data_IF_460456640737
#
_entry.id   IF_460456640737
#
_cell.length_a   1.000
_cell.length_b   1.000
_cell.length_c   1.000
_cell.angle_alpha   90.00
_cell.angle_beta   90.00
_cell.angle_gamma   90.00
#
_symmetry.space_group_name_H-M   'P 1'
#
loop_
_entity.id
_entity.type
_entity.pdbx_description
1 polymer ?
#
# COMPACT_ATOMS: atom_id res chain seq x y z
N UNK A 1 -48.91 -55.68 8.48
CA UNK A 1 -49.43 -55.90 7.34
C UNK A 1 -48.18 -55.31 6.53
N UNK A 2 -47.50 -56.03 6.14
CA UNK A 2 -47.24 -57.06 4.46
C UNK A 2 -45.98 -56.40 4.11
N UNK A 3 -44.82 -56.49 3.81
CA UNK A 3 -44.50 -57.35 3.12
C UNK A 3 -43.80 -56.65 1.65
N UNK A 4 -43.09 -57.16 0.58
CA UNK A 4 -42.04 -57.72 0.37
C UNK A 4 -41.06 -57.80 -0.57
N UNK A 5 -39.85 -58.11 -1.01
CA UNK A 5 -39.14 -58.53 -2.11
C UNK A 5 -38.02 -57.57 -2.70
N UNK A 6 -36.66 -57.67 -2.42
CA UNK A 6 -35.75 -57.64 -3.17
C UNK A 6 -35.99 -58.93 -4.26
N UNK A 7 -35.10 -58.57 -5.43
CA UNK A 7 -33.59 -59.75 -5.67
C UNK A 7 -32.36 -59.40 -6.01
N UNK A 8 -31.84 -60.00 -5.51
CA UNK A 8 -30.46 -60.21 -6.11
C UNK A 8 -29.94 -60.85 -7.61
N UNK A 9 -28.98 -60.09 -8.37
CA UNK A 9 -28.63 -61.09 -9.42
C UNK A 9 -27.14 -60.43 -9.89
N UNK A 10 -26.04 -61.48 -9.46
CA UNK A 10 -25.11 -62.25 -10.21
C UNK A 10 -24.62 -61.61 -11.12
N UNK A 11 -22.94 -61.86 -10.83
CA UNK A 11 -21.78 -61.73 -11.63
C UNK A 11 -21.77 -62.64 -12.72
N UNK A 12 -21.21 -62.11 -13.52
CA UNK A 12 -20.18 -63.76 -13.79
C UNK A 12 -18.52 -62.89 -14.66
N UNK A 13 -17.78 -63.99 -14.05
CA UNK A 13 -16.43 -64.10 -14.27
C UNK A 13 -16.44 -64.39 -15.74
N UNK A 14 -15.35 -64.04 -16.45
CA UNK A 14 -14.56 -64.14 -17.68
C UNK A 14 -12.90 -63.72 -17.63
N UNK A 15 -12.42 -64.84 -17.31
CA UNK A 15 -10.66 -65.08 -17.93
C UNK A 15 -10.47 -65.28 -19.05
N UNK A 16 -9.67 -64.59 -19.60
CA UNK A 16 -8.64 -64.97 -20.55
C UNK A 16 -7.13 -65.13 -20.83
N UNK A 17 -6.64 -65.41 -21.20
CA UNK A 17 -4.87 -65.39 -20.86
C UNK A 17 -4.03 -64.81 -21.58
N UNK A 18 -2.95 -64.59 -21.14
CA UNK A 18 -1.41 -64.21 -21.87
C UNK A 18 -0.91 -64.14 -22.84
N UNK A 19 -0.91 -63.32 -23.72
CA UNK A 19 0.28 -63.77 -25.05
C UNK A 19 1.18 -62.37 -25.01
N UNK A 20 2.51 -62.64 -25.11
CA UNK A 20 3.46 -61.80 -25.03
C UNK A 20 3.94 -61.47 -26.30
N UNK A 21 4.35 -60.25 -26.42
CA UNK A 21 5.22 -60.52 -27.22
C UNK A 21 5.90 -58.93 -27.00
N UNK A 22 7.12 -58.69 -27.01
CA UNK A 22 8.61 -57.70 -26.87
C UNK A 22 8.45 -56.84 -27.83
N UNK A 23 7.75 -55.59 -27.56
CA UNK A 23 8.48 -54.40 -28.65
C UNK A 23 9.17 -53.25 -27.92
N UNK A 24 10.31 -53.28 -28.16
CA UNK A 24 11.30 -52.03 -27.67
C UNK A 24 10.77 -50.84 -29.06
N UNK A 25 10.05 -50.06 -28.16
CA UNK A 25 9.63 -48.94 -29.13
C UNK A 25 9.91 -47.52 -27.63
N UNK A 26 10.95 -47.03 -28.11
CA UNK A 26 11.19 -45.89 -27.15
C UNK A 26 10.08 -44.57 -27.47
N UNK A 27 9.14 -44.40 -26.24
CA UNK A 27 8.15 -42.68 -25.84
C UNK A 27 9.25 -41.75 -25.91
N UNK A 28 9.21 -41.48 -27.10
CA UNK A 28 9.57 -39.93 -27.20
C UNK A 28 8.05 -38.98 -26.83
N UNK A 29 8.10 -38.96 -25.94
CA UNK A 29 6.76 -38.08 -24.89
C UNK A 29 7.61 -36.93 -25.75
N UNK A 30 7.32 -36.28 -26.66
CA UNK A 30 6.99 -34.87 -27.03
C UNK A 30 6.41 -34.15 -25.75
N UNK A 31 5.69 -33.84 -25.16
CA UNK A 31 5.89 -32.90 -24.32
C UNK A 31 5.32 -31.75 -25.00
N UNK A 32 3.86 -31.66 -25.22
CA UNK A 32 3.54 -30.31 -25.94
C UNK A 32 3.87 -29.24 -25.29
N UNK A 33 4.43 -28.37 -25.34
CA UNK A 33 4.76 -27.48 -24.96
C UNK A 33 3.70 -26.30 -25.00
N UNK A 34 2.94 -26.34 -24.05
CA UNK A 34 1.52 -25.89 -23.26
C UNK A 34 2.03 -24.52 -23.36
N UNK A 35 1.26 -23.83 -24.04
CA UNK A 35 1.74 -21.69 -23.96
C UNK A 35 2.49 -21.50 -22.74
N UNK A 36 3.66 -20.94 -22.94
CA UNK A 36 4.53 -20.37 -21.94
C UNK A 36 4.27 -19.76 -20.38
N UNK A 37 4.10 -20.89 -19.79
CA UNK A 37 4.30 -20.14 -18.40
C UNK A 37 4.83 -19.19 -18.36
N UNK A 38 4.45 -17.50 -18.01
CA UNK A 38 5.33 -16.46 -17.91
C UNK A 38 6.60 -16.95 -16.83
N UNK A 39 7.58 -16.88 -17.19
CA UNK A 39 9.01 -17.18 -16.14
C UNK A 39 8.70 -15.86 -15.14
N UNK A 40 10.00 -16.19 -14.47
CA UNK A 40 9.93 -15.14 -13.41
C UNK A 40 10.70 -13.47 -13.69
N UNK A 41 11.59 -14.15 -14.73
CA UNK A 41 11.98 -13.03 -15.43
C UNK A 41 10.81 -11.89 -16.51
N UNK A 42 9.89 -12.72 -16.77
CA UNK A 42 8.57 -11.69 -18.03
C UNK A 42 8.05 -11.24 -16.80
N UNK A 43 7.53 -11.93 -15.79
CA UNK A 43 7.07 -11.10 -14.30
C UNK A 43 7.82 -9.89 -13.63
N UNK A 44 8.89 -9.97 -13.65
CA UNK A 44 10.00 -8.45 -13.31
C UNK A 44 9.57 -7.53 -14.49
N UNK A 45 9.67 -8.03 -15.87
CA UNK A 45 9.61 -6.97 -16.87
C UNK A 45 8.15 -6.32 -17.32
N UNK A 46 7.51 -7.38 -16.62
CA UNK A 46 5.98 -6.67 -16.69
C UNK A 46 5.76 -5.94 -16.06
N UNK A 47 6.17 -6.04 -14.48
CA UNK A 47 5.80 -5.29 -13.38
C UNK A 47 6.78 -3.81 -13.69
N UNK A 48 8.47 -3.62 -14.38
CA UNK A 48 8.89 -2.90 -14.94
C UNK A 48 8.03 -1.90 -16.01
N UNK A 49 6.90 -2.63 -16.76
CA UNK A 49 6.44 -1.81 -17.77
C UNK A 49 5.57 -1.06 -17.67
N UNK A 50 5.15 -2.00 -16.44
CA UNK A 50 3.85 -0.71 -15.72
C UNK A 50 4.23 0.72 -14.82
N UNK A 51 5.64 -0.04 -14.30
CA UNK A 51 5.79 1.29 -13.54
C UNK A 51 6.75 2.29 -14.48
N UNK A 52 6.99 1.90 -16.21
CA UNK A 52 7.21 2.53 -16.97
C UNK A 52 6.27 3.61 -17.61
N UNK A 53 5.74 2.95 -17.53
CA UNK A 53 4.22 3.47 -18.33
C UNK A 53 3.45 4.45 -17.59
N UNK A 54 3.08 3.71 -16.37
CA UNK A 54 2.27 5.12 -15.33
C UNK A 54 3.32 6.06 -14.76
N UNK A 55 4.43 5.92 -14.68
CA UNK A 55 5.58 6.86 -13.96
C UNK A 55 5.78 8.16 -14.79
N UNK A 56 5.13 7.95 -16.67
CA UNK A 56 5.83 8.54 -17.67
C UNK A 56 4.47 9.36 -17.73
N UNK A 57 3.02 9.43 -17.13
CA UNK A 57 1.89 9.78 -17.09
C UNK A 57 1.88 11.07 -16.05
N UNK A 58 2.95 10.65 -14.44
CA UNK A 58 2.98 11.59 -13.62
C UNK A 58 3.83 12.40 -14.28
N UNK A 59 5.10 12.21 -14.93
CA UNK A 59 6.02 12.85 -15.63
C UNK A 59 5.68 13.86 -16.11
N UNK A 60 5.07 13.61 -17.11
CA UNK A 60 3.97 14.36 -18.14
C UNK A 60 3.07 15.43 -17.55
N UNK A 61 2.24 15.13 -16.34
CA UNK A 61 1.80 15.62 -15.29
C UNK A 61 2.55 17.19 -15.10
N UNK A 62 3.61 16.71 -14.39
CA UNK A 62 4.60 17.27 -13.27
C UNK A 62 5.06 18.51 -14.47
N UNK A 63 5.78 18.12 -15.95
CA UNK A 63 6.18 18.93 -16.84
C UNK A 63 5.06 19.62 -17.42
N UNK A 64 3.42 19.22 -17.46
CA UNK A 64 2.79 20.49 -17.94
C UNK A 64 2.42 21.38 -16.41
N UNK A 65 2.32 20.68 -15.42
CA UNK A 65 2.21 21.71 -14.15
C UNK A 65 3.17 23.11 -14.15
N UNK A 66 4.68 22.50 -14.23
CA UNK A 66 5.70 23.64 -14.01
C UNK A 66 5.31 24.55 -15.21
N UNK A 67 5.14 24.02 -16.27
CA UNK A 67 5.34 24.28 -17.84
C UNK A 67 4.48 25.30 -17.51
N UNK A 68 2.78 25.54 -17.22
CA UNK A 68 1.52 26.02 -17.29
C UNK A 68 1.02 26.51 -16.07
N UNK A 69 1.00 26.36 -14.98
CA UNK A 69 0.44 26.14 -14.45
C UNK A 69 0.95 27.69 -12.90
N UNK A 70 0.33 28.45 -12.89
CA UNK A 70 0.64 29.42 -12.04
C UNK A 70 1.12 28.70 -10.18
N UNK A 71 2.10 29.12 -9.61
CA UNK A 71 2.52 28.60 -8.28
C UNK A 71 2.00 29.10 -7.39
N UNK A 72 0.86 28.81 -6.50
CA UNK A 72 0.66 29.04 -5.24
C UNK A 72 0.86 29.66 -4.63
N UNK A 73 0.87 31.08 -4.38
CA UNK A 73 1.75 31.24 -3.08
C UNK A 73 1.23 31.03 -1.48
N UNK A 74 1.97 29.99 -1.11
CA UNK A 74 1.75 29.12 0.29
C UNK A 74 2.55 30.08 1.04
N UNK A 75 2.76 30.37 1.94
CA UNK A 75 2.68 30.79 3.61
C UNK A 75 3.34 29.78 4.28
N UNK A 76 3.32 28.46 3.58
CA UNK A 76 3.35 26.94 3.85
C UNK A 76 4.76 26.67 3.92
N UNK A 77 5.58 27.37 3.36
CA UNK A 77 7.24 26.89 2.91
C UNK A 77 7.92 27.31 4.72
N UNK A 78 7.80 26.03 5.19
CA UNK A 78 8.65 26.08 6.76
C UNK A 78 10.29 25.97 6.26
N UNK A 79 10.83 25.93 5.25
CA UNK A 79 12.23 25.40 5.04
C UNK A 79 12.83 26.31 4.06
N UNK A 80 13.68 26.56 3.66
CA UNK A 80 14.51 26.84 2.60
C UNK A 80 13.82 26.27 1.39
N UNK A 81 13.47 27.25 0.27
CA UNK A 81 12.46 26.79 -0.77
C UNK A 81 13.52 27.07 -2.23
N UNK A 82 14.59 26.12 -2.40
CA UNK A 82 15.40 26.36 -3.57
C UNK A 82 14.46 25.68 -5.01
N UNK A 83 13.47 25.78 -5.42
CA UNK A 83 12.79 25.68 -6.21
C UNK A 83 12.45 23.68 -6.33
N UNK A 84 12.22 23.46 -5.80
CA UNK A 84 12.32 21.82 -5.16
C UNK A 84 10.50 21.84 -5.23
N UNK A 85 10.38 21.16 -6.04
CA UNK A 85 9.04 21.04 -6.33
C UNK A 85 8.03 19.37 -6.41
N UNK A 86 9.42 18.46 -6.34
CA UNK A 86 8.99 16.93 -6.06
C UNK A 86 8.93 16.76 -4.16
N UNK A 87 9.53 17.68 -3.74
CA UNK A 87 8.79 17.88 -2.11
C UNK A 87 8.29 18.25 -1.67
N UNK A 88 7.08 18.95 -2.30
CA UNK A 88 6.35 19.89 -1.46
C UNK A 88 5.34 19.12 -0.34
N UNK A 89 4.78 19.82 0.54
CA UNK A 89 3.86 19.86 1.85
C UNK A 89 4.78 18.88 2.66
N UNK A 90 4.68 17.30 3.10
CA UNK A 90 5.64 16.45 3.73
C UNK A 90 6.94 16.09 3.15
N UNK A 91 6.89 16.12 2.11
CA UNK A 91 8.04 15.82 1.05
C UNK A 91 9.32 17.26 1.40
N UNK A 92 8.79 18.50 2.42
CA UNK A 92 9.99 19.45 2.87
C UNK A 92 10.22 18.55 4.21
N UNK A 93 9.66 17.83 4.87
CA UNK A 93 10.48 17.50 5.73
C UNK A 93 11.59 16.12 5.56
N UNK A 94 11.15 15.05 4.44
CA UNK A 94 11.98 14.40 4.83
C UNK A 94 13.20 15.21 4.20
N UNK A 95 13.04 16.19 2.88
CA UNK A 95 14.40 17.08 2.43
C UNK A 95 15.24 17.39 4.20
N UNK A 96 14.52 18.60 4.87
CA UNK A 96 15.04 18.71 5.94
C UNK A 96 15.71 17.65 6.58
N UNK A 97 15.28 16.48 7.29
CA UNK A 97 15.88 15.69 7.81
C UNK A 97 17.13 14.53 6.88
N UNK A 98 16.65 14.99 5.65
CA UNK A 98 17.64 14.21 4.71
C UNK A 98 19.12 14.95 4.91
N UNK A 99 18.98 16.68 5.07
CA UNK A 99 20.05 17.75 5.15
C UNK A 99 20.68 18.03 6.27
N UNK A 100 19.59 18.15 7.41
CA UNK A 100 20.29 18.56 8.19
C UNK A 100 19.76 17.43 10.36
N UNK A 101 18.95 16.48 9.86
CA UNK A 101 18.85 15.79 10.72
C UNK A 101 17.76 15.79 11.44
N UNK A 102 17.27 15.13 12.47
CA UNK A 102 15.91 15.10 13.35
C UNK A 102 15.98 16.57 14.56
N UNK A 103 15.01 17.31 14.51
CA UNK A 103 14.14 18.50 15.77
C UNK A 103 13.37 17.87 16.55
N UNK A 104 13.04 18.16 17.78
CA UNK A 104 11.80 17.99 18.28
C UNK A 104 11.79 19.36 19.14
N UNK A 105 10.34 20.24 19.11
CA UNK A 105 10.30 20.97 19.97
C UNK A 105 8.99 20.81 20.41
N UNK A 106 8.76 21.00 21.52
CA UNK A 106 7.74 20.82 22.27
C UNK A 106 6.20 21.49 22.13
N UNK A 107 5.18 21.31 21.98
CA UNK A 107 4.01 22.21 21.48
C UNK A 107 3.77 22.72 20.28
N UNK A 108 5.33 22.27 19.44
CA UNK A 108 5.37 22.71 17.50
C UNK A 108 5.39 21.72 16.43
N UNK A 109 5.67 22.04 15.30
CA UNK A 109 5.78 20.99 14.77
C UNK A 109 6.99 20.50 14.39
N UNK A 110 7.26 19.32 14.18
CA UNK A 110 8.76 18.42 14.73
C UNK A 110 9.18 17.66 13.77
N UNK A 111 9.88 17.54 13.18
CA UNK A 111 11.02 16.71 12.04
C UNK A 111 10.52 14.99 12.69
N UNK A 112 10.55 15.11 13.78
CA UNK A 112 9.97 13.53 14.76
C UNK A 112 8.97 12.83 14.73
N UNK A 113 7.99 13.42 13.42
CA UNK A 113 6.56 12.84 13.18
C UNK A 113 7.12 11.99 11.98
N UNK A 114 7.90 12.61 11.03
CA UNK A 114 8.81 11.65 10.11
C UNK A 114 9.21 10.34 10.34
N UNK A 115 9.18 9.35 9.99
CA UNK A 115 9.92 8.17 9.84
C UNK A 115 11.22 7.69 9.57
N UNK A 116 12.49 7.44 9.85
CA UNK A 116 13.46 7.35 9.23
C UNK A 116 13.87 6.62 8.07
N UNK A 117 13.59 5.60 7.61
CA UNK A 117 13.99 4.51 6.86
C UNK A 117 13.99 5.44 5.58
N UNK A 118 13.27 5.98 5.32
CA UNK A 118 12.97 6.98 3.64
C UNK A 118 14.11 8.17 3.66
N UNK A 119 14.11 9.03 4.87
CA UNK A 119 15.22 10.34 4.82
C UNK A 119 16.35 9.59 5.13
N UNK A 120 16.47 8.74 5.52
CA UNK A 120 18.08 8.51 6.20
C UNK A 120 18.78 7.59 4.58
N UNK A 121 17.97 6.98 4.14
CA UNK A 121 17.89 6.23 2.83
C UNK A 121 18.52 7.42 1.84
N UNK A 122 17.68 8.49 1.58
CA UNK A 122 18.01 9.53 1.03
C UNK A 122 19.39 9.96 1.31
N UNK A 123 19.36 10.68 2.82
CA UNK A 123 20.55 10.88 2.79
C UNK A 123 22.06 10.33 2.52
N UNK A 124 22.15 8.59 2.90
CA UNK A 124 23.32 8.26 2.10
C UNK A 124 23.29 8.15 1.14
N UNK A 125 22.35 8.06 -0.10
CA UNK A 125 22.49 8.49 -1.95
C UNK A 125 22.73 9.69 -1.93
N UNK A 126 22.34 10.99 -1.18
CA UNK A 126 23.23 12.25 -1.61
C UNK A 126 24.53 11.73 -0.78
N UNK A 127 24.76 11.88 -0.03
CA UNK A 127 26.22 11.55 0.42
C UNK A 127 27.24 10.64 -0.51
N UNK A 128 26.56 9.42 -1.22
CA UNK A 128 27.42 8.45 -1.93
C UNK A 128 27.32 8.94 -3.38
N UNK A 129 26.08 9.92 -4.07
CA UNK A 129 26.42 10.59 -5.12
C UNK A 129 26.45 11.96 -5.55
N UNK A 130 26.64 12.77 -4.36
CA UNK A 130 26.55 14.03 -4.14
C UNK A 130 25.59 15.04 -5.15
N UNK A 131 24.22 13.96 -5.39
CA UNK A 131 22.74 14.68 -5.65
C UNK A 131 22.70 15.81 -4.39
N UNK A 132 21.62 16.71 -5.17
CA UNK A 132 20.87 17.53 -3.98
C UNK A 132 20.05 16.41 -3.02
N UNK A 133 19.70 16.69 -1.98
CA UNK A 133 18.87 15.81 -1.20
C UNK A 133 17.24 15.55 -1.56
N UNK A 134 16.76 16.57 -2.37
CA UNK A 134 15.38 16.32 -2.93
C UNK A 134 15.55 14.89 -3.98
N UNK A 135 16.64 15.79 -5.57
CA UNK A 135 16.77 14.56 -5.87
C UNK A 135 17.19 13.26 -5.23
N UNK A 136 17.89 13.34 -4.19
CA UNK A 136 18.45 11.77 -4.01
C UNK A 136 17.11 11.00 -3.29
N UNK A 137 16.16 11.85 -2.72
CA UNK A 137 15.02 11.23 -1.92
C UNK A 137 14.00 10.61 -3.19
N UNK A 138 14.32 11.55 -4.56
CA UNK A 138 13.21 11.08 -5.47
C UNK A 138 13.53 10.10 -6.40
N UNK A 139 14.92 9.61 -6.15
CA UNK A 139 15.34 8.32 -6.39
C UNK A 139 15.40 7.33 -6.02
N UNK A 140 15.82 7.21 -4.31
CA UNK A 140 15.15 6.35 -3.64
C UNK A 140 13.82 5.91 -3.60
N UNK A 141 12.90 7.03 -3.92
CA UNK A 141 11.55 6.52 -4.22
C UNK A 141 11.24 6.05 -5.19
N UNK A 142 11.44 6.37 -6.30
CA UNK A 142 11.48 5.98 -7.64
C UNK A 142 11.68 4.54 -7.55
N UNK A 143 13.43 4.02 -7.49
CA UNK A 143 13.58 3.08 -7.62
C UNK A 143 13.06 1.55 -6.27
N UNK A 144 13.02 2.09 -5.22
CA UNK A 144 11.73 1.48 -4.73
C UNK A 144 10.75 1.06 -5.21
N UNK A 145 9.45 2.14 -5.79
CA UNK A 145 8.64 2.44 -6.57
C UNK A 145 9.09 0.78 -7.56
N UNK A 146 9.89 0.72 -8.25
CA UNK A 146 10.39 0.06 -9.58
C UNK A 146 10.44 -1.37 -9.07
N UNK A 147 11.38 -1.70 -7.97
CA UNK A 147 11.29 -2.93 -7.24
C UNK A 147 9.84 -3.33 -6.53
N UNK A 148 9.34 -2.12 -6.10
CA UNK A 148 7.99 -2.63 -6.12
C UNK A 148 6.74 -3.38 -7.08
N UNK A 149 6.75 -2.78 -7.87
CA UNK A 149 5.62 -3.19 -9.13
C UNK A 149 6.91 -4.40 -10.21
N UNK A 150 7.45 -4.83 -9.94
CA UNK A 150 8.42 -5.84 -9.97
C UNK A 150 7.87 -7.22 -9.42
N UNK A 151 8.43 -7.26 -8.20
CA UNK A 151 7.56 -7.72 -7.10
C UNK A 151 6.51 -8.01 -7.00
N UNK A 152 5.34 -7.31 -6.95
CA UNK A 152 4.29 -7.01 -7.15
C UNK A 152 3.95 -8.22 -8.38
N UNK A 153 4.06 -8.19 -9.52
CA UNK A 153 4.00 -8.55 -10.62
C UNK A 153 4.74 -10.44 -10.01
N UNK A 154 5.87 -10.39 -9.43
CA UNK A 154 5.83 -11.83 -9.11
C UNK A 154 4.88 -12.08 -8.14
N UNK A 155 5.16 -11.95 -7.08
CA UNK A 155 3.51 -11.98 -6.09
C UNK A 155 2.53 -12.39 -6.45
N UNK A 156 1.62 -11.76 -7.42
CA UNK A 156 0.38 -11.99 -8.42
C UNK A 156 0.39 -12.98 -8.91
N UNK A 157 1.57 -13.27 -9.76
CA UNK A 157 1.84 -14.66 -10.07
C UNK A 157 2.16 -16.03 -9.56
N UNK A 158 2.40 -15.98 -8.11
CA UNK A 158 2.68 -17.01 -8.25
C UNK A 158 1.26 -17.04 -6.66
N UNK A 159 0.90 -15.58 -5.71
CA UNK A 159 -0.37 -15.99 -4.83
C UNK A 159 -1.61 -16.08 -5.85
N UNK A 160 -1.80 -15.87 -7.02
CA UNK A 160 -3.32 -15.90 -8.41
C UNK A 160 -2.53 -16.75 -9.28
N UNK A 161 -2.32 -18.29 -9.30
CA UNK A 161 -2.16 -18.83 -10.11
C UNK A 161 -2.72 -19.37 -11.49
N UNK A 162 -4.24 -19.24 -11.04
CA UNK A 162 -5.77 -19.74 -11.48
C UNK A 162 -6.54 -18.26 -11.58
N UNK A 163 -5.68 -17.04 -11.96
CA UNK A 163 -6.78 -15.90 -12.44
C UNK A 163 -6.63 -15.61 -13.35
N UNK A 164 -7.29 -14.88 -14.30
CA UNK A 164 -7.84 -14.67 -15.90
C UNK A 164 -6.12 -13.83 -16.32
N UNK A 165 -6.03 -14.16 -17.70
CA UNK A 165 -4.62 -14.00 -18.33
C UNK A 165 -4.47 -12.02 -17.74
N UNK A 166 -5.10 -11.10 -18.01
CA UNK A 166 -5.24 -10.13 -18.24
C UNK A 166 -5.34 -9.63 -16.73
N UNK A 167 -5.55 -10.73 -15.39
CA UNK A 167 -5.81 -9.61 -14.07
C UNK A 167 -4.43 -9.16 -13.33
N UNK A 168 -2.84 -9.88 -14.13
CA UNK A 168 -2.13 -9.48 -13.52
C UNK A 168 -1.76 -7.68 -14.25
N UNK A 169 -2.06 -7.73 -15.31
CA UNK A 169 -1.61 -6.70 -15.75
C UNK A 169 -2.85 -5.22 -15.17
N UNK A 170 -4.21 -5.84 -14.76
CA UNK A 170 -5.19 -4.91 -14.80
C UNK A 170 -4.77 -4.55 -12.94
N UNK A 171 -4.29 -6.01 -12.02
CA UNK A 171 -3.39 -5.20 -10.61
C UNK A 171 -2.55 -4.26 -11.31
N UNK A 172 -1.31 -4.50 -11.57
CA UNK A 172 -0.12 -3.95 -11.96
C UNK A 172 -0.61 -2.37 -12.35
N UNK A 173 -1.42 -2.43 -13.15
CA UNK A 173 -2.55 -0.96 -13.93
C UNK A 173 -3.11 0.21 -12.74
N UNK A 174 -3.78 -0.92 -11.82
CA UNK A 174 -4.55 -0.07 -10.57
C UNK A 174 -3.10 0.42 -9.61
N UNK A 175 -2.57 -0.29 -9.22
CA UNK A 175 -1.52 0.16 -8.52
C UNK A 175 -0.67 1.31 -8.87
N UNK A 176 -0.55 1.78 -10.42
CA UNK A 176 0.20 2.91 -10.91
C UNK A 176 -0.43 4.05 -11.10
N UNK A 177 -1.91 3.71 -11.47
CA UNK A 177 -2.51 4.64 -11.80
C UNK A 177 -4.05 5.61 -11.47
N UNK A 178 -4.20 4.93 -10.28
CA UNK A 178 -5.32 5.27 -9.16
C UNK A 178 -4.75 6.73 -8.66
N UNK A 179 -5.60 7.87 -8.84
CA UNK A 179 -5.23 9.56 -8.80
C UNK A 179 -3.73 9.53 -7.83
N UNK A 180 -4.11 9.68 -6.16
CA UNK A 180 -3.68 9.10 -5.48
C UNK A 180 -2.46 8.30 -4.98
N UNK A 181 -2.12 8.12 -6.21
CA UNK A 181 -0.96 6.84 -6.62
C UNK A 181 0.67 8.06 -7.15
N UNK A 182 0.01 9.15 -7.45
CA UNK A 182 1.47 10.26 -7.89
C UNK A 182 2.27 10.40 -6.61
N UNK A 183 1.88 10.16 -5.42
CA UNK A 183 2.99 10.06 -3.99
C UNK A 183 4.00 9.09 -4.19
N UNK A 184 3.56 8.34 -5.03
CA UNK A 184 4.94 6.69 -4.84
C UNK A 184 5.91 7.85 -5.40
N UNK A 185 5.69 8.70 -6.29
CA UNK A 185 6.75 8.53 -7.43
C UNK A 185 7.22 10.31 -6.62
N UNK A 186 6.52 10.88 -5.70
CA UNK A 186 7.32 12.13 -5.26
C UNK A 186 8.27 11.67 -4.44
N UNK A 187 9.02 12.38 -3.44
CA UNK A 187 10.02 12.47 -2.33
C UNK A 187 9.18 12.36 -0.81
N UNK A 188 8.52 11.21 -1.47
CA UNK A 188 7.63 10.28 0.01
C UNK A 188 7.93 9.38 0.43
N UNK A 189 7.65 9.05 1.36
CA UNK A 189 7.81 6.75 2.02
C UNK A 189 6.93 5.97 1.59
N UNK A 190 6.26 6.46 0.60
CA UNK A 190 4.91 5.48 0.54
C UNK A 190 5.60 4.15 -0.44
N UNK A 191 6.51 4.37 -1.36
CA UNK A 191 6.63 3.66 -2.09
C UNK A 191 7.93 2.51 -1.34
N UNK A 192 8.76 3.35 -0.42
CA UNK A 192 9.50 2.60 0.41
C UNK A 192 8.75 1.32 1.06
N UNK A 193 7.51 2.01 1.77
CA UNK A 193 6.32 1.11 2.37
C UNK A 193 5.87 -0.16 2.11
N UNK A 194 5.56 0.35 0.47
CA UNK A 194 4.61 -0.52 -0.42
C UNK A 194 5.98 -1.82 -0.49
N UNK A 195 7.18 -1.72 -0.84
CA UNK A 195 7.79 -3.01 -0.92
C UNK A 195 8.28 -3.70 0.43
N UNK A 196 7.78 -3.28 1.64
CA UNK A 196 7.58 -3.64 2.97
C UNK A 196 6.72 -4.78 2.48
N UNK A 197 5.50 -4.27 2.45
CA UNK A 197 4.25 -4.92 2.48
C UNK A 197 4.03 -5.76 1.60
N UNK A 198 4.74 -5.80 0.04
CA UNK A 198 5.19 -7.01 -0.66
C UNK A 198 5.68 -8.10 -0.37
N UNK A 199 6.76 -7.79 0.47
CA UNK A 199 7.84 -8.38 0.95
C UNK A 199 7.29 -9.55 2.16
N UNK A 200 6.59 -8.83 2.74
CA UNK A 200 5.76 -9.41 4.22
C UNK A 200 5.05 -10.61 3.76
N UNK A 201 4.00 -10.10 2.28
CA UNK A 201 2.52 -10.67 1.92
C UNK A 201 3.44 -11.62 0.92
N UNK A 202 4.51 -11.33 0.12
CA UNK A 202 5.16 -12.20 -0.65
C UNK A 202 5.97 -13.84 0.49
N UNK A 203 6.46 -13.42 1.55
CA UNK A 203 7.17 -13.64 2.30
C UNK A 203 6.08 -15.23 3.17
N UNK A 204 5.11 -14.83 3.48
CA UNK A 204 4.01 -15.06 3.91
C UNK A 204 3.03 -16.21 3.02
N UNK A 205 3.22 -15.82 1.63
CA UNK A 205 2.79 -17.01 0.48
C UNK A 205 3.75 -17.91 0.02
N UNK A 206 4.94 -17.24 0.04
CA UNK A 206 6.68 -18.20 0.19
C UNK A 206 6.75 -19.31 1.38
N UNK A 207 5.64 -19.15 2.53
CA UNK A 207 5.85 -19.72 3.90
C UNK A 207 7.66 -19.68 3.71
N UNK A 208 7.99 -18.07 4.11
CA UNK A 208 9.15 -17.79 4.47
C UNK A 208 9.41 -18.32 5.92
N UNK A 209 10.93 -18.00 6.23
CA UNK A 209 10.74 -18.03 8.32
C UNK A 209 10.22 -17.29 8.65
N UNK A 210 9.54 -17.23 9.90
CA UNK A 210 8.35 -16.57 10.62
C UNK A 210 9.58 -15.45 11.11
N UNK A 211 10.83 -15.44 11.79
CA UNK A 211 11.46 -14.49 11.84
C UNK A 211 12.04 -13.57 10.50
N UNK A 212 12.17 -14.05 9.25
CA UNK A 212 12.34 -12.60 8.33
C UNK A 212 11.43 -12.30 7.90
N UNK A 213 9.62 -12.58 8.17
CA UNK A 213 8.59 -12.44 7.67
C UNK A 213 8.49 -11.06 8.82
N UNK A 214 9.02 -10.99 9.95
CA UNK A 214 9.05 -9.93 11.24
C UNK A 214 9.52 -9.11 11.34
N UNK A 215 11.51 -9.58 10.54
CA UNK A 215 12.13 -8.29 10.22
C UNK A 215 12.03 -7.12 8.79
N UNK A 216 10.88 -8.17 7.58
CA UNK A 216 10.71 -7.01 6.78
C UNK A 216 9.61 -6.12 7.21
N UNK A 217 8.66 -7.09 8.04
CA UNK A 217 7.57 -5.78 8.83
C UNK A 217 8.15 -4.71 9.72
N UNK A 218 9.23 -5.37 10.62
CA UNK A 218 10.22 -4.35 11.37
C UNK A 218 10.47 -3.17 10.36
N UNK A 219 11.14 -3.22 9.01
CA UNK A 219 11.08 -2.11 8.07
C UNK A 219 10.51 -1.40 7.89
N UNK A 220 9.31 -2.23 7.73
CA UNK A 220 8.15 -1.27 7.51
C UNK A 220 7.85 -0.81 8.33
N UNK A 221 7.94 -0.63 10.02
CA UNK A 221 7.58 0.32 11.09
C UNK A 221 8.75 1.34 11.31
N UNK A 222 10.10 1.33 10.33
CA UNK A 222 10.81 2.07 10.60
C UNK A 222 11.01 3.25 9.22
N UNK A 223 9.91 2.47 8.38
CA UNK A 223 9.38 3.48 7.16
C UNK A 223 7.96 4.05 7.61
N UNK A 224 7.17 4.09 8.45
CA UNK A 224 5.80 4.83 9.04
C UNK A 224 5.59 4.03 9.93
N UNK A 225 4.77 4.71 11.07
CA UNK A 225 4.09 4.25 12.03
C UNK A 225 3.20 3.39 11.73
N UNK A 226 2.04 3.21 10.97
CA UNK A 226 1.09 2.12 10.21
C UNK A 226 1.50 0.80 10.08
N UNK A 227 2.68 0.42 9.84
CA UNK A 227 3.68 -0.59 9.41
C UNK A 227 2.95 -1.92 11.00
N UNK A 228 2.64 -0.87 12.09
CA UNK A 228 2.69 -2.12 12.80
C UNK A 228 1.17 -2.34 12.22
N UNK A 229 0.34 -2.13 11.28
CA UNK A 229 -0.87 -2.58 11.08
C UNK A 229 -0.79 -4.57 10.07
N UNK A 230 1.00 -4.52 10.32
CA UNK A 230 0.99 -5.77 9.15
C UNK A 230 1.10 -7.21 10.28
N UNK A 231 1.40 -6.45 12.06
CA UNK A 231 1.69 -7.70 12.73
C UNK A 231 0.38 -8.34 13.07
N UNK A 232 -0.74 -7.94 12.63
CA UNK A 232 -2.14 -9.02 12.68
C UNK A 232 -1.96 -10.28 11.92
N UNK A 233 -1.42 -9.77 10.29
CA UNK A 233 -1.02 -11.33 9.47
C UNK A 233 -0.09 -11.64 9.84
N UNK A 234 0.95 -11.18 10.49
CA UNK A 234 2.47 -12.15 11.03
C UNK A 234 1.61 -13.18 12.09
N UNK A 235 0.78 -12.46 12.83
CA UNK A 235 0.20 -13.57 14.38
C UNK A 235 -0.60 -15.09 13.82
N UNK A 236 -1.43 -14.19 12.19
CA UNK A 236 -1.97 -15.52 11.96
C UNK A 236 -1.22 -16.24 11.02
N UNK A 237 -0.36 -15.81 10.68
CA UNK A 237 0.79 -16.94 10.30
C UNK A 237 1.41 -17.72 11.49
N UNK A 238 1.52 -17.28 11.92
CA UNK A 238 2.61 -17.87 12.95
C UNK A 238 1.92 -18.55 14.03
N UNK A 239 0.74 -18.49 13.99
CA UNK A 239 -0.50 -19.52 14.70
C UNK A 239 -0.46 -20.51 13.73
N UNK A 240 -0.97 -20.60 11.90
CA UNK A 240 -0.96 -21.88 11.48
C UNK A 240 0.16 -22.31 11.60
N UNK A 241 1.43 -21.93 11.74
CA UNK A 241 2.87 -22.52 11.76
C UNK A 241 3.22 -22.98 13.41
N UNK A 242 2.17 -22.87 13.96
CA UNK A 242 2.33 -23.36 15.25
C UNK A 242 1.32 -24.76 15.98
N UNK A 243 1.82 -25.44 16.38
CA UNK A 243 1.58 -27.07 16.47
C UNK A 243 -0.01 -26.49 18.37
N UNK A 244 0.69 -25.99 18.94
CA UNK A 244 0.47 -26.09 19.83
C UNK A 244 -0.29 -23.96 20.55
N UNK A 245 -0.86 -24.66 20.93
CA UNK A 245 -1.02 -23.24 21.69
C UNK A 245 -0.06 -22.26 22.29
N UNK A 246 0.42 -23.09 23.42
CA UNK A 246 1.98 -22.60 23.98
C UNK A 246 2.96 -21.80 22.79
N UNK A 247 3.69 -23.14 22.29
CA UNK A 247 4.11 -22.53 20.70
C UNK A 247 4.19 -21.40 20.21
N UNK A 248 2.49 -21.14 20.00
CA UNK A 248 2.34 -19.77 19.44
C UNK A 248 2.04 -18.76 20.23
N UNK A 249 2.00 -18.48 21.44
CA UNK A 249 2.22 -17.72 22.46
C UNK A 249 3.81 -17.41 22.65
N UNK A 250 4.42 -18.48 22.92
CA UNK A 250 6.02 -18.11 22.73
C UNK A 250 6.74 -17.31 21.62
N UNK A 251 6.04 -18.11 20.10
CA UNK A 251 6.86 -17.76 19.33
C UNK A 251 6.00 -15.84 18.56
N UNK A 252 4.95 -15.95 19.44
CA UNK A 252 4.56 -14.78 19.27
C UNK A 252 4.95 -13.52 20.37
N UNK A 253 5.36 -14.03 21.37
CA UNK A 253 6.27 -13.16 22.53
C UNK A 253 7.46 -12.60 21.83
N UNK A 254 8.29 -13.70 20.97
CA UNK A 254 9.22 -13.46 20.74
C UNK A 254 9.47 -12.63 19.24
N UNK A 255 8.19 -12.78 18.48
CA UNK A 255 8.22 -11.93 16.84
C UNK A 255 7.88 -10.50 16.83
N UNK A 256 7.00 -10.59 17.61
CA UNK A 256 6.21 -9.40 17.72
C UNK A 256 7.04 -8.23 18.37
N UNK A 257 8.51 -8.25 19.05
CA UNK A 257 9.10 -7.32 19.51
C UNK A 257 10.15 -7.22 18.26
N UNK A 258 10.15 -8.47 17.74
CA UNK A 258 10.87 -8.59 16.40
C UNK A 258 10.45 -8.00 15.24
N UNK A 259 9.04 -7.30 15.04
CA UNK A 259 8.19 -7.30 14.34
C UNK A 259 8.53 -5.91 14.23
N UNK A 260 8.75 -4.47 15.08
CA UNK A 260 8.59 -3.42 16.34
C UNK A 260 9.77 -3.02 16.04
N UNK A 261 11.08 -4.02 15.25
CA UNK A 261 12.06 -3.09 15.91
C UNK A 261 12.70 -2.37 15.16
N UNK A 262 11.99 -1.53 14.03
CA UNK A 262 12.37 -0.33 13.51
C UNK A 262 11.71 0.85 14.31
N UNK A 263 10.40 0.64 14.83
CA UNK A 263 9.65 2.00 15.96
C UNK A 263 10.88 1.56 17.32
N UNK A 264 10.69 0.44 17.23
CA UNK A 264 11.53 0.72 18.82
C UNK A 264 13.08 1.19 18.89
N UNK A 265 14.16 1.05 17.56
CA UNK A 265 14.64 1.81 17.34
C UNK A 265 14.39 3.11 17.03
N UNK A 266 13.40 3.69 16.33
CA UNK A 266 13.20 5.07 16.09
C UNK A 266 13.11 6.10 17.93
N UNK A 267 12.20 5.23 18.63
CA UNK A 267 12.06 5.49 20.05
C UNK A 267 13.32 5.55 20.96
N UNK A 268 14.15 4.76 20.62
CA UNK A 268 15.48 4.63 21.37
C UNK A 268 16.11 6.17 21.21
N UNK A 269 15.80 6.43 19.53
CA UNK A 269 16.95 7.29 19.23
C UNK A 269 16.20 8.70 19.58
N UNK A 270 14.83 8.79 19.77
CA UNK A 270 14.15 9.99 20.16
C UNK A 270 14.55 9.91 21.70
N UNK A 271 14.71 9.08 22.72
CA UNK A 271 14.85 9.06 24.18
C UNK A 271 16.00 9.27 24.66
N UNK A 272 17.08 8.86 23.64
CA UNK A 272 18.21 9.34 23.89
C UNK A 272 18.69 10.92 23.45
N UNK A 273 18.43 11.00 22.27
CA UNK A 273 18.43 12.44 21.33
C UNK A 273 17.54 13.73 22.12
N UNK A 274 16.51 13.48 22.31
CA UNK A 274 15.53 14.46 22.76
C UNK A 274 14.65 14.25 24.32
N UNK A 275 14.96 13.06 24.85
CA UNK A 275 14.61 12.80 26.38
C UNK A 275 12.85 12.11 26.00
N UNK A 276 12.40 12.04 25.04
CA UNK A 276 11.01 11.38 24.98
C UNK A 276 10.61 10.40 23.68
N UNK A 277 10.72 9.51 24.34
CA UNK A 277 10.68 8.26 23.45
C UNK A 277 9.66 8.13 22.74
N UNK A 278 8.42 9.01 22.61
CA UNK A 278 7.45 9.18 22.25
C UNK A 278 7.20 10.46 21.21
N UNK A 279 8.05 11.48 21.21
CA UNK A 279 8.34 12.37 20.73
C UNK A 279 7.31 12.93 19.25
N UNK A 280 7.31 11.33 18.87
CA UNK A 280 6.80 11.26 17.14
C UNK A 280 5.37 11.31 17.25
N UNK A 281 4.90 11.05 18.76
CA UNK A 281 3.20 10.57 18.48
C UNK A 281 2.86 11.65 19.14
N UNK A 282 3.39 12.41 20.28
CA UNK A 282 2.73 13.77 20.86
C UNK A 282 2.79 14.90 19.67
N UNK A 283 4.01 15.38 19.18
CA UNK A 283 4.13 16.23 17.80
C UNK A 283 2.51 16.26 17.14
N UNK A 284 2.25 14.76 17.16
CA UNK A 284 0.93 14.77 16.09
C UNK A 284 -0.25 15.51 16.26
N UNK A 285 0.08 15.59 17.88
CA UNK A 285 -1.16 16.38 18.01
C UNK A 285 -1.05 18.34 17.30
N UNK A 286 0.40 19.04 17.25
CA UNK A 286 0.33 20.06 16.38
C UNK A 286 -0.24 20.06 15.13
N UNK A 287 -0.63 18.59 14.13
CA UNK A 287 -1.30 18.38 13.09
C UNK A 287 -2.55 18.66 12.93
N UNK A 288 -2.91 18.35 14.41
CA UNK A 288 -4.52 18.36 14.75
C UNK A 288 -5.32 19.48 14.06
N UNK A 289 -6.37 19.53 13.46
CA UNK A 289 -7.54 20.37 12.88
C UNK A 289 -8.71 20.51 14.29
N UNK A 290 -8.97 19.74 14.84
CA UNK A 290 -9.35 19.59 16.11
C UNK A 290 -9.07 18.60 17.31
N UNK A 291 -9.83 18.53 18.12
CA UNK A 291 -9.38 17.57 19.78
C UNK A 291 -11.06 17.30 20.00
N UNK A 292 -10.80 15.82 19.91
CA UNK A 292 -12.08 15.30 21.11
C UNK A 292 -12.36 15.92 22.71
N UNK A 293 -13.26 15.99 22.79
CA UNK A 293 -13.79 16.45 24.49
C UNK A 293 -12.78 15.23 25.25
N UNK A 294 -13.64 14.02 24.90
CA UNK A 294 -12.91 12.98 25.54
C UNK A 294 -12.69 11.34 24.29
N UNK A 295 -11.81 10.41 24.60
CA UNK A 295 -12.24 9.15 24.17
C UNK A 295 -13.57 8.89 23.92
N UNK A 296 -14.43 9.14 24.88
CA UNK A 296 -16.17 8.51 24.55
C UNK A 296 -16.66 9.38 23.23
N UNK A 297 -15.99 10.48 23.18
CA UNK A 297 -16.98 11.47 22.12
C UNK A 297 -16.30 10.96 20.72
N UNK A 298 -14.87 10.73 20.78
CA UNK A 298 -14.11 10.59 19.57
C UNK A 298 -14.93 9.03 19.16
N UNK A 299 -14.80 8.14 20.10
CA UNK A 299 -15.27 6.43 19.72
C UNK A 299 -16.87 6.62 19.01
N UNK A 300 -18.07 7.49 19.56
CA UNK A 300 -19.25 7.62 19.50
C UNK A 300 -18.75 8.97 17.55
N UNK A 301 -18.39 9.42 17.71
CA UNK A 301 -18.07 10.18 16.10
C UNK A 301 -17.71 9.22 15.18
N UNK A 302 -16.24 8.35 15.45
CA UNK A 302 -16.05 8.25 14.59
C UNK A 302 -17.15 6.40 13.73
N UNK A 303 -17.69 6.09 15.15
CA UNK A 303 -18.80 4.93 15.07
C UNK A 303 -20.11 5.39 14.37
N UNK A 304 -20.41 6.68 14.15
CA UNK A 304 -21.58 7.61 13.16
C UNK A 304 -20.75 8.20 12.10
N UNK A 305 -19.95 7.77 11.85
CA UNK A 305 -19.41 8.56 10.57
C UNK A 305 -19.42 10.03 10.65
N UNK A 306 -19.21 10.46 11.73
CA UNK A 306 -19.32 11.60 11.53
C UNK A 306 -18.26 12.61 11.05
N UNK A 307 -16.70 12.13 10.57
CA UNK A 307 -16.04 12.55 9.42
C UNK A 307 -16.19 12.82 8.77
N UNK A 308 -17.06 12.07 7.91
CA UNK A 308 -17.67 11.89 6.73
C UNK A 308 -18.91 12.78 5.89
N UNK A 309 -19.89 13.31 6.95
CA UNK A 309 -21.20 13.95 6.73
C UNK A 309 -20.63 14.92 6.82
N UNK A 310 -19.53 15.43 8.04
CA UNK A 310 -19.31 17.15 8.18
C UNK A 310 -18.49 17.75 7.01
N UNK A 311 -17.64 16.70 6.29
CA UNK A 311 -16.72 16.54 5.31
C UNK A 311 -17.64 17.73 4.39
N UNK A 312 -18.66 17.50 3.69
CA UNK A 312 -20.05 17.72 2.95
C UNK A 312 -21.15 18.68 3.57
N UNK A 313 -20.56 18.99 5.00
CA UNK A 313 -21.70 19.80 5.49
C UNK A 313 -20.91 21.53 5.14
N UNK A 314 -21.51 21.94 4.28
CA UNK A 314 -20.81 23.91 4.57
C UNK A 314 -20.61 24.71 5.68
N UNK A 315 -21.33 24.28 6.33
CA UNK A 315 -21.74 25.05 7.93
C UNK A 315 -20.44 24.58 8.95
N UNK A 316 -20.20 23.31 8.50
CA UNK A 316 -18.84 22.63 9.71
C UNK A 316 -17.67 23.33 9.52
N UNK A 317 -16.82 22.79 9.97
CA UNK A 317 -15.17 23.41 10.42
C UNK A 317 -14.70 22.60 9.27
N UNK A 318 -14.77 21.65 9.25
CA UNK A 318 -14.22 20.63 8.21
C UNK A 318 -14.55 20.24 6.77
N UNK A 319 -15.14 21.41 6.48
CA UNK A 319 -16.11 21.30 5.03
C UNK A 319 -14.94 21.63 4.24
N UNK A 320 -14.89 20.52 3.51
CA UNK A 320 -13.89 20.68 2.23
C UNK A 320 -13.64 22.10 1.35
N UNK A 321 -14.66 22.56 1.05
CA UNK A 321 -14.70 23.75 -0.29
C UNK A 321 -14.18 24.71 0.87
N UNK A 322 -13.72 25.11 2.17
CA UNK A 322 -13.02 26.11 2.49
C UNK A 322 -11.95 26.13 2.29
N UNK A 323 -11.09 25.30 1.82
CA UNK A 323 -9.71 25.20 1.82
C UNK A 323 -8.99 25.57 0.40
N UNK A 324 -10.01 25.08 -0.24
CA UNK A 324 -9.80 24.80 -2.00
C UNK A 324 -9.83 26.27 -3.02
N UNK A 325 -8.70 26.68 -3.37
CA UNK A 325 -9.06 27.43 -4.56
C UNK A 325 -9.84 27.23 -5.72
N UNK A 326 -10.51 28.55 -6.27
CA UNK A 326 -11.50 27.99 -8.07
C UNK A 326 -10.60 26.90 -8.65
N UNK A 327 -9.60 26.85 -8.91
CA UNK A 327 -9.14 26.11 -9.79
C UNK A 327 -8.99 24.66 -9.08
N UNK A 328 -9.07 24.62 -8.08
CA UNK A 328 -8.47 23.28 -6.85
C UNK A 328 -9.73 22.74 -6.79
N UNK A 329 -10.99 23.67 -7.07
CA UNK A 329 -11.97 22.60 -6.71
C UNK A 329 -12.58 21.49 -7.47
N UNK A 330 -12.32 21.52 -8.41
CA UNK A 330 -12.76 19.98 -9.77
C UNK A 330 -11.63 19.00 -9.35
N UNK A 331 -10.93 19.15 -8.49
CA UNK A 331 -9.80 17.87 -8.14
C UNK A 331 -9.41 17.80 -7.15
N UNK A 332 -9.91 18.74 -6.30
CA UNK A 332 -9.52 18.19 -4.63
C UNK A 332 -9.57 16.67 -3.89
N UNK A 333 -8.83 16.64 -3.80
CA UNK A 333 -8.81 14.79 -3.28
C UNK A 333 -9.10 15.09 -1.97
N UNK A 334 -9.30 16.06 -1.02
CA UNK A 334 -9.91 15.62 0.14
C UNK A 334 -11.35 16.01 0.02
N UNK A 335 -11.68 16.34 -0.95
CA UNK A 335 -13.24 15.62 -1.37
C UNK A 335 -13.85 14.35 -1.92
N UNK A 336 -12.50 13.76 -2.39
CA UNK A 336 -12.59 12.33 -2.84
C UNK A 336 -11.95 11.56 -1.63
N UNK A 337 -11.37 11.85 -0.43
CA UNK A 337 -10.55 10.83 0.89
C UNK A 337 -11.93 9.82 0.94
N UNK A 338 -12.71 10.56 1.47
CA UNK A 338 -13.83 9.81 2.12
C UNK A 338 -14.15 8.41 1.28
N UNK A 339 -14.60 8.83 -0.03
CA UNK A 339 -14.29 7.49 -1.24
C UNK A 339 -13.39 6.73 -1.77
N UNK A 340 -12.13 7.20 -1.63
CA UNK A 340 -10.73 6.27 -1.65
C UNK A 340 -11.11 5.17 -0.31
N UNK A 341 -11.19 5.88 0.98
CA UNK A 341 -11.39 5.25 1.70
C UNK A 341 -12.13 4.18 1.82
N UNK A 342 -13.77 4.42 1.85
CA UNK A 342 -14.80 3.59 1.83
C UNK A 342 -14.70 2.01 0.03
N UNK A 343 -14.21 2.85 -0.90
CA UNK A 343 -13.94 1.77 -1.75
C UNK A 343 -12.67 1.07 -1.46
N UNK A 344 -11.50 1.25 -0.63
CA UNK A 344 -10.30 0.23 -0.48
C UNK A 344 -11.18 -0.52 0.95
N UNK A 345 -11.84 -0.11 1.78
CA UNK A 345 -12.22 -0.85 2.62
C UNK A 345 -13.81 -1.53 2.10
N UNK A 346 -14.38 -1.78 1.03
CA UNK A 346 -15.62 -2.02 0.51
C UNK A 346 -14.59 -3.66 -0.48
N UNK A 347 -13.48 -2.70 -0.77
CA UNK A 347 -12.63 -3.74 -1.70
C UNK A 347 -11.88 -5.18 -1.02
N UNK A 348 -11.63 -4.64 0.16
CA UNK A 348 -11.13 -5.76 1.17
C UNK A 348 -11.93 -5.90 1.66
N UNK A 349 -13.03 -6.21 2.20
CA UNK A 349 -14.42 -7.05 2.50
C UNK A 349 -14.61 -8.00 1.23
N UNK A 350 -15.34 -7.04 0.32
CA UNK A 350 -15.59 -8.12 -1.46
C UNK A 350 -14.24 -9.03 -1.49
N UNK A 351 -13.44 -8.64 -1.62
CA UNK A 351 -12.40 -9.92 -1.90
C UNK A 351 -11.73 -10.90 -0.78
N UNK A 352 -12.18 -10.70 0.62
CA UNK A 352 -12.65 -11.85 2.01
C UNK A 352 -13.46 -12.42 1.82
N UNK A 353 -15.02 -11.79 1.14
CA UNK A 353 -15.67 -12.36 1.32
C UNK A 353 -16.11 -13.56 -0.31
N UNK A 354 -15.35 -13.13 -1.36
CA UNK A 354 -15.18 -13.78 -2.42
C UNK A 354 -14.26 -14.38 -2.11
N UNK A 355 -13.06 -14.83 -1.22
CA UNK A 355 -12.22 -15.60 -1.32
C UNK A 355 -11.10 -15.19 -1.73
N UNK A 356 -11.21 -14.08 -2.78
CA UNK A 356 -10.07 -13.66 -3.62
C UNK A 356 -9.19 -13.29 -2.62
N UNK A 357 -8.88 -12.84 -1.33
CA UNK A 357 -7.93 -12.40 -0.74
C UNK A 357 -8.07 -13.63 0.22
N UNK A 358 -6.72 -14.12 1.08
CA UNK A 358 -6.31 -14.62 1.71
C UNK A 358 -6.85 -14.01 3.17
N UNK A 359 -7.06 -14.54 4.39
CA UNK A 359 -6.96 -14.02 5.83
C UNK A 359 -6.13 -12.94 6.22
N UNK A 360 -4.43 -13.51 5.92
CA UNK A 360 -3.65 -12.72 5.95
C UNK A 360 -3.81 -10.97 4.90
N UNK A 361 -3.90 -11.09 3.98
CA UNK A 361 -4.00 -10.20 3.08
C UNK A 361 -5.38 -9.13 3.98
N UNK A 362 -6.43 -9.61 3.30
CA UNK A 362 -7.82 -9.01 4.54
C UNK A 362 -7.57 -8.20 5.97
N UNK A 363 -6.81 -9.23 6.77
CA UNK A 363 -6.83 -8.49 7.97
C UNK A 363 -4.92 -7.83 8.16
N UNK A 364 -4.68 -7.53 7.08
CA UNK A 364 -3.34 -6.47 6.78
C UNK A 364 -3.79 -5.28 5.86
N UNK A 365 -5.05 -5.30 4.97
CA UNK A 365 -5.61 -4.31 4.70
C UNK A 365 -6.49 -3.31 5.17
N UNK A 366 -7.36 -4.44 5.96
CA UNK A 366 -8.25 -3.65 6.94
C UNK A 366 -7.43 -2.92 8.05
N UNK A 367 -6.64 -3.47 8.44
CA UNK A 367 -5.74 -2.75 9.94
C UNK A 367 -5.16 -1.74 9.36
N UNK A 368 -4.08 -1.41 8.04
CA UNK A 368 -3.83 -0.78 7.05
C UNK A 368 -4.58 0.54 6.86
N UNK A 369 -6.26 0.55 6.86
CA UNK A 369 -6.96 1.48 6.85
C UNK A 369 -7.88 1.83 8.24
N UNK A 370 -7.85 0.89 9.12
CA UNK A 370 -8.69 1.58 10.55
C UNK A 370 -7.55 2.32 11.05
N UNK A 371 -6.38 1.64 11.28
CA UNK A 371 -5.56 2.66 11.99
C UNK A 371 -5.61 3.87 11.94
N UNK A 372 -4.96 4.65 10.45
CA UNK A 372 -4.98 6.11 10.14
C UNK A 372 -6.62 6.29 10.43
N UNK A 373 -7.72 5.71 10.21
CA UNK A 373 -8.89 5.75 10.52
C UNK A 373 -9.20 6.70 12.29
N UNK A 374 -8.61 5.42 12.70
CA UNK A 374 -8.56 6.05 14.45
C UNK A 374 -7.63 6.99 14.75
N UNK A 375 -6.74 7.43 14.09
CA UNK A 375 -5.78 8.13 14.42
C UNK A 375 -5.17 9.01 13.69
N UNK A 376 -6.06 9.60 12.70
CA UNK A 376 -6.28 10.73 12.40
C UNK A 376 -7.89 11.25 11.65
N UNK A 377 -8.96 10.12 11.37
CA UNK A 377 -10.06 10.06 10.66
C UNK A 377 -10.65 11.50 11.44
N UNK A 378 -11.11 11.29 12.88
CA UNK A 378 -11.37 12.66 13.68
C UNK A 378 -10.16 14.21 13.46
N UNK A 379 -9.35 14.14 14.00
CA UNK A 379 -8.46 14.62 14.63
C UNK A 379 -8.07 15.37 13.06
N UNK A 380 -7.95 14.95 11.70
CA UNK A 380 -7.97 15.58 10.53
C UNK A 380 -8.99 16.00 9.54
N UNK A 381 -10.03 15.52 10.00
CA UNK A 381 -11.27 15.16 9.24
C UNK A 381 -10.92 14.64 7.38
N UNK A 382 -10.64 13.33 7.96
CA UNK A 382 -10.10 12.71 6.64
C UNK A 382 -8.95 12.83 5.69
N UNK A 383 -8.27 13.94 6.24
CA UNK A 383 -7.62 14.32 5.28
C UNK A 383 -6.09 13.43 5.17
N UNK A 384 -5.96 12.70 3.56
CA UNK A 384 -4.71 12.38 3.45
C UNK A 384 -5.66 10.82 3.31
N UNK A 385 -6.58 10.68 3.62
CA UNK A 385 -6.98 8.99 3.64
C UNK A 385 -6.79 8.51 2.25
N UNK A 386 -7.44 8.90 1.08
CA UNK A 386 -6.50 8.41 -0.27
C UNK A 386 -5.53 8.16 -0.52
N UNK A 387 -4.46 8.78 -0.17
CA UNK A 387 -3.02 8.15 0.36
C UNK A 387 -3.04 7.17 0.58
N UNK A 388 -3.56 7.04 2.18
CA UNK A 388 -3.44 6.00 3.09
C UNK A 388 -3.89 4.75 2.27
N UNK A 389 -4.76 5.02 1.58
CA UNK A 389 -5.58 3.69 0.66
C UNK A 389 -4.92 3.27 -0.26
N UNK A 390 -4.44 4.00 -0.98
CA UNK A 390 -3.24 3.57 -2.41
C UNK A 390 -2.62 3.15 -1.74
N UNK A 391 -1.84 3.26 -0.18
CA UNK A 391 -0.67 2.69 -0.06
C UNK A 391 -1.03 0.96 0.63
N UNK A 392 -2.15 0.61 0.33
CA UNK A 392 -2.95 -0.49 1.05
C UNK A 392 -2.89 -1.60 -0.58
N UNK A 393 -1.87 -2.78 -0.57
CA UNK A 393 -1.56 -3.48 -1.56
C UNK A 393 -2.66 -4.42 -2.09
N UNK A 394 -3.33 -4.95 -0.90
CA UNK A 394 -4.68 -5.96 -1.14
C UNK A 394 -5.96 -5.56 -2.05
N UNK A 395 -6.28 -4.38 -1.65
CA UNK A 395 -6.70 -3.80 -2.80
C UNK A 395 -6.25 -3.53 -4.26
N UNK A 396 -5.33 -3.69 -5.16
CA UNK A 396 -4.98 -4.10 -6.58
C UNK A 396 -4.89 -5.34 -7.18
N UNK A 397 -5.28 -6.53 -6.04
CA UNK A 397 -5.31 -7.59 -6.65
C UNK A 397 -7.11 -8.03 -6.87
N UNK A 398 -7.82 -7.38 -6.11
CA UNK A 398 -9.42 -7.27 -6.10
C UNK A 398 -9.81 -5.92 -7.75
N UNK A 399 -9.16 -4.97 -7.87
CA UNK A 399 -8.85 -4.37 -8.62
C UNK A 399 -8.97 -5.02 -9.94
N UNK A 400 -7.71 -5.73 -9.84
CA UNK A 400 -7.45 -6.50 -10.60
C UNK A 400 -8.65 -7.56 -11.36
N UNK A 401 -9.30 -8.54 -10.54
CA UNK A 401 -10.10 -9.33 -10.69
C UNK A 401 -11.52 -8.48 -11.36
N UNK A 402 -11.80 -7.37 -10.99
CA UNK A 402 -13.06 -6.99 -11.12
C UNK A 402 -12.72 -6.39 -12.86
N UNK A 403 -11.64 -5.48 -12.85
CA UNK A 403 -11.08 -5.34 -14.15
C UNK A 403 -11.18 -6.41 -15.38
N UNK A 404 -10.64 -7.45 -14.46
CA UNK A 404 -11.05 -8.69 -15.70
C UNK A 404 -12.30 -9.49 -16.11
N UNK A 405 -13.36 -8.86 -14.77
CA UNK A 405 -14.62 -9.23 -15.33
C UNK A 405 -15.18 -8.14 -16.06
N UNK A 406 -15.21 -7.06 -16.33
CA UNK A 406 -16.09 -6.55 -17.11
C UNK A 406 -15.40 -6.02 -18.16
N UNK A 407 -16.08 -5.58 -19.38
CA UNK A 407 -15.52 -5.23 -20.96
C UNK A 407 -14.55 -4.16 -20.89
N UNK A 408 -13.24 -4.81 -22.05
CA UNK A 408 -12.16 -3.81 -21.90
C UNK A 408 -12.79 -2.49 -22.24
N UNK A 409 -13.61 -1.99 -23.54
CA UNK A 409 -13.74 -0.52 -23.06
C UNK A 409 -13.89 0.01 -22.31
N UNK A 410 -14.70 -0.23 -21.45
CA UNK A 410 -14.95 0.09 -19.73
C UNK A 410 -13.98 -0.20 -19.24
N UNK A 411 -12.78 -0.78 -18.78
CA UNK A 411 -11.94 -0.79 -18.39
C UNK A 411 -11.07 0.37 -18.80
N UNK A 412 -10.99 0.32 -20.20
CA UNK A 412 -9.31 1.36 -20.85
C UNK A 412 -10.19 2.95 -20.84
N UNK A 413 -11.71 3.01 -20.62
CA UNK A 413 -12.08 4.39 -20.59
C UNK A 413 -12.17 4.99 -18.75
N UNK A 414 -12.15 3.97 -17.94
CA UNK A 414 -11.91 4.36 -16.64
C UNK A 414 -10.04 4.30 -16.65
N UNK A 415 -9.47 3.57 -17.18
CA UNK A 415 -7.85 3.76 -17.09
C UNK A 415 -7.33 5.16 -17.37
N UNK A 416 -8.38 5.47 -18.55
CA UNK A 416 -8.00 7.16 -19.51
C UNK A 416 -8.44 7.90 -18.19
N UNK A 417 -9.78 7.97 -17.61
CA UNK A 417 -10.09 8.55 -16.96
C UNK A 417 -9.18 8.42 -15.30
N UNK A 418 -8.82 7.54 -15.19
CA UNK A 418 -7.61 7.27 -13.66
C UNK A 418 -6.63 8.28 -14.08
N UNK A 419 -6.02 7.60 -15.32
CA UNK A 419 -4.70 8.36 -16.05
C UNK A 419 -4.38 10.05 -15.76
N UNK A 420 -5.37 10.69 -16.45
CA UNK A 420 -5.98 11.92 -16.37
C UNK A 420 -5.66 12.46 -15.08
N UNK A 421 -6.62 12.23 -14.21
CA UNK A 421 -6.86 12.81 -12.87
C UNK A 421 -5.23 12.51 -12.30
N UNK A 422 -4.93 11.12 -12.38
CA UNK A 422 -2.98 10.91 -11.81
C UNK A 422 -2.29 12.36 -12.05
N UNK A 423 -2.27 12.45 -13.61
CA UNK A 423 -1.32 13.43 -13.86
C UNK A 423 -1.94 15.35 -13.71
N UNK A 424 -2.95 15.34 -13.55
CA UNK A 424 -3.67 16.74 -13.24
C UNK A 424 -3.50 16.67 -11.66
N UNK A 425 -3.36 15.57 -10.91
CA UNK A 425 -2.83 15.88 -9.38
C UNK A 425 -1.46 15.91 -9.12
N UNK A 426 -0.18 15.00 -10.19
CA UNK A 426 0.89 15.35 -10.23
C UNK A 426 1.15 17.25 -10.51
N UNK A 427 0.41 17.31 -11.80
CA UNK A 427 0.39 18.83 -11.86
C UNK A 427 -0.21 20.13 -11.11
N UNK A 428 -0.84 19.60 -10.39
CA UNK A 428 -1.01 20.81 -9.10
C UNK A 428 -0.43 20.57 -7.86
N UNK A 429 0.17 19.75 -7.41
CA UNK A 429 0.93 19.13 -6.78
C UNK A 429 2.40 19.75 -6.21
N UNK A 430 2.92 19.89 -7.95
CA UNK A 430 4.13 20.46 -8.19
C UNK A 430 3.91 22.14 -8.17
N UNK A 431 3.18 22.60 -8.10
CA UNK A 431 2.46 24.10 -8.27
C UNK A 431 2.01 24.70 -7.07
N UNK A 432 1.94 23.58 -5.79
CA UNK A 432 1.38 24.11 -4.32
C UNK A 432 0.02 24.09 -4.48
N UNK A 433 -0.68 23.53 -5.26
CA UNK A 433 -2.02 23.96 -5.15
C UNK A 433 -2.74 23.20 -4.02
N UNK A 434 -4.01 23.38 -3.55
CA UNK A 434 -4.19 23.06 -2.13
C UNK A 434 -4.89 21.46 -2.80
N UNK A 435 -5.08 20.03 -3.14
CA UNK A 435 -5.93 19.26 -3.47
C UNK A 435 -5.54 18.38 -2.23
N UNK A 436 -5.19 18.27 -0.82
CA UNK A 436 -4.69 17.83 0.30
C UNK A 436 -5.63 17.93 1.31
#
# INVERSE_FOLDING_TARGET
MSDVFAPECEAPHEDFAVDGTVGNGSPGSTRADDGGAFGLGDSIVLGLLYFWLTSSIVAMGVALGVGYLPEVPTGAHKFDYDGDFYANWDGQWYKDIARHGYFYKEHDYSSVAFFPAFPLAGRLVARVTGLREEAALLVVANVFLAAAFALFSVYLRERFPDAPKDFRGYALLAMGILPTTFFFRMAYSESTFLICQILALLGIARRWPLAVVALVIGLGTATRPVGVALIPALLLYTKDQSATRGGYVLKSAMLVPLACWGVAAYMIYQAVAFGDPIAFARTQANWAARTAPSLGAKVVALATLEPFWTLYTPSAPGYWGKHTGPLDFPFSLRAADPFFFLGALGLIFLGFVKKWLSKYEAVSGACLLLIPYWTHGYEQHLTSMGRFAAAVVPVYPVLGRIAAAIPAPLVAALAAMSGFLLGAEAAFFVRWHTII
#
